data_IF_815900815348
#
_entry.id   IF_815900815348
#
_cell.length_a   1.000
_cell.length_b   1.000
_cell.length_c   1.000
_cell.angle_alpha   90.00
_cell.angle_beta   90.00
_cell.angle_gamma   90.00
#
_symmetry.space_group_name_H-M   'P 1'
#
loop_
_entity.id
_entity.type
_entity.pdbx_description
1 polymer ?
#
# COMPACT_ATOMS: atom_id res chain seq x y z
N UNK A 1 -48.23 -74.40 -16.82
CA UNK A 1 -48.57 -73.61 -17.41
C UNK A 1 -48.56 -72.01 -16.51
N UNK A 2 -47.78 -71.11 -16.74
CA UNK A 2 -47.63 -69.80 -15.67
C UNK A 2 -48.37 -68.80 -16.47
N UNK A 3 -49.20 -68.50 -15.45
CA UNK A 3 -50.35 -67.02 -15.69
C UNK A 3 -49.39 -65.93 -14.76
N UNK A 4 -49.38 -64.98 -15.71
CA UNK A 4 -48.52 -63.83 -15.22
C UNK A 4 -49.73 -63.06 -14.50
N UNK A 5 -48.52 -62.42 -13.23
CA UNK A 5 -48.77 -61.34 -12.37
C UNK A 5 -48.24 -60.09 -12.64
N UNK A 6 -49.18 -59.19 -13.13
CA UNK A 6 -49.01 -58.04 -13.53
C UNK A 6 -49.18 -57.19 -11.87
N UNK A 7 -47.42 -56.28 -11.23
CA UNK A 7 -48.22 -55.26 -10.23
C UNK A 7 -48.17 -53.72 -11.06
N UNK A 8 -49.36 -53.48 -10.50
CA UNK A 8 -49.52 -51.68 -10.35
C UNK A 8 -48.48 -51.05 -9.47
N UNK A 9 -47.13 -50.31 -9.70
CA UNK A 9 -46.35 -48.98 -8.90
C UNK A 9 -47.15 -48.14 -9.21
N UNK A 10 -47.50 -47.50 -7.75
CA UNK A 10 -48.34 -46.13 -8.12
C UNK A 10 -46.91 -45.09 -7.79
N UNK A 11 -46.84 -44.27 -8.72
CA UNK A 11 -45.90 -43.49 -8.73
C UNK A 11 -46.31 -41.90 -7.97
N UNK A 12 -45.77 -41.36 -7.01
CA UNK A 12 -45.89 -40.23 -6.37
C UNK A 12 -44.74 -39.30 -7.13
N UNK A 13 -45.32 -38.28 -7.90
CA UNK A 13 -44.52 -37.16 -8.30
C UNK A 13 -43.95 -36.18 -7.33
N UNK A 14 -42.35 -36.10 -7.44
CA UNK A 14 -42.36 -35.00 -6.12
C UNK A 14 -42.17 -33.68 -6.75
N UNK A 15 -42.98 -32.66 -5.75
CA UNK A 15 -42.98 -31.39 -6.09
C UNK A 15 -41.73 -30.25 -6.09
N UNK A 16 -41.47 -30.08 -7.67
CA UNK A 16 -40.15 -29.27 -7.88
C UNK A 16 -40.69 -27.80 -6.96
N UNK A 17 -39.98 -27.44 -6.31
CA UNK A 17 -39.58 -25.78 -6.06
C UNK A 17 -38.22 -25.43 -6.62
N UNK A 18 -39.25 -24.38 -7.73
CA UNK A 18 -38.51 -23.58 -8.27
C UNK A 18 -37.19 -22.87 -7.59
N UNK A 19 -35.80 -23.45 -7.83
CA UNK A 19 -35.05 -22.84 -7.67
C UNK A 19 -34.18 -21.20 -7.94
N UNK A 20 -35.47 -20.33 -8.30
CA UNK A 20 -35.08 -19.22 -8.74
C UNK A 20 -35.03 -18.04 -7.31
N UNK A 21 -35.23 -18.73 -6.33
CA UNK A 21 -35.39 -17.74 -5.15
C UNK A 21 -34.33 -17.42 -3.88
N UNK A 22 -33.42 -18.27 -4.40
CA UNK A 22 -31.86 -18.59 -3.64
C UNK A 22 -30.82 -18.34 -3.71
N UNK A 23 -30.99 -17.32 -5.32
CA UNK A 23 -29.89 -16.00 -5.46
C UNK A 23 -30.62 -14.72 -5.19
N UNK A 24 -30.95 -14.18 -4.12
CA UNK A 24 -31.05 -13.09 -3.88
C UNK A 24 -29.57 -12.69 -3.31
N UNK A 25 -28.07 -12.61 -3.67
CA UNK A 25 -27.06 -11.69 -3.67
C UNK A 25 -27.83 -10.83 -2.86
N UNK A 26 -27.63 -10.59 -1.67
CA UNK A 26 -27.57 -9.39 -0.96
C UNK A 26 -26.41 -8.79 -1.48
N UNK A 27 -26.77 -7.68 -2.45
CA UNK A 27 -25.82 -6.57 -3.40
C UNK A 27 -25.50 -5.83 -1.49
N UNK A 28 -24.32 -6.46 -0.83
CA UNK A 28 -23.61 -5.34 -0.07
C UNK A 28 -23.08 -4.03 -0.57
N UNK A 29 -24.24 -3.07 0.28
CA UNK A 29 -23.39 -1.58 -0.44
C UNK A 29 -21.93 -1.83 -0.58
N UNK A 30 -21.38 -1.41 -2.22
CA UNK A 30 -19.51 -0.69 -2.26
C UNK A 30 -18.74 -0.46 -0.93
N UNK A 31 -17.84 -1.33 -0.45
CA UNK A 31 -17.32 -0.58 0.75
C UNK A 31 -16.55 0.87 0.35
N UNK A 32 -17.06 1.39 1.60
CA UNK A 32 -16.66 2.70 1.75
C UNK A 32 -14.80 2.86 2.09
N UNK A 33 -13.77 4.06 1.13
CA UNK A 33 -12.65 4.00 0.88
C UNK A 33 -12.69 4.65 2.46
N UNK A 34 -11.26 3.85 2.97
CA UNK A 34 -10.96 4.00 4.74
C UNK A 34 -10.41 5.75 4.63
N UNK A 35 -11.04 6.46 5.71
CA UNK A 35 -10.63 7.79 5.49
C UNK A 35 -9.61 8.50 5.34
N UNK A 36 -8.60 7.73 6.25
CA UNK A 36 -6.65 7.97 5.76
C UNK A 36 -6.26 7.50 4.72
N UNK A 37 -7.16 7.40 3.83
CA UNK A 37 -6.55 6.87 2.94
C UNK A 37 -7.46 7.39 1.31
N UNK A 38 -8.29 8.26 1.43
CA UNK A 38 -9.16 9.02 1.07
C UNK A 38 -9.03 9.79 0.88
N UNK A 39 -9.81 10.84 -0.53
CA UNK A 39 -9.84 12.61 0.17
C UNK A 39 -11.23 12.72 -0.91
N UNK A 40 -11.69 14.09 0.21
CA UNK A 40 -13.03 14.69 -0.35
C UNK A 40 -12.39 15.72 -1.39
N UNK A 41 -13.62 15.79 -2.33
CA UNK A 41 -13.47 16.40 -3.44
C UNK A 41 -14.25 18.04 -3.02
N UNK A 42 -13.40 19.38 -2.69
CA UNK A 42 -14.10 20.83 -2.43
C UNK A 42 -13.92 21.59 -3.83
N UNK A 43 -13.38 21.21 -4.84
CA UNK A 43 -13.66 21.90 -6.14
C UNK A 43 -12.98 21.22 -7.52
N UNK A 44 -13.86 21.43 -8.65
CA UNK A 44 -12.96 20.80 -9.65
C UNK A 44 -11.41 20.70 -9.58
N UNK A 45 -10.75 19.44 -9.57
CA UNK A 45 -9.43 19.30 -9.44
C UNK A 45 -8.91 19.78 -8.01
N UNK A 46 -9.48 20.08 -7.27
CA UNK A 46 -9.02 20.03 -5.95
C UNK A 46 -9.66 19.33 -4.55
N UNK A 47 -9.20 18.55 -4.05
CA UNK A 47 -9.24 17.81 -2.84
C UNK A 47 -8.79 17.60 -1.42
N UNK A 48 -9.09 18.05 -0.65
CA UNK A 48 -8.91 17.69 0.76
C UNK A 48 -8.59 16.84 2.00
N UNK A 49 -7.58 16.76 2.20
CA UNK A 49 -7.74 15.81 3.29
C UNK A 49 -7.52 16.43 5.07
N UNK A 50 -8.79 16.15 5.39
CA UNK A 50 -8.59 16.91 7.05
C UNK A 50 -7.51 16.39 8.00
N UNK A 51 -6.55 17.82 8.87
CA UNK A 51 -5.83 16.90 9.55
C UNK A 51 -6.03 16.20 10.83
N UNK A 52 -7.59 15.19 10.68
CA UNK A 52 -8.08 14.49 11.78
C UNK A 52 -7.46 13.28 11.19
N UNK A 53 -7.61 12.96 9.72
CA UNK A 53 -7.30 11.82 8.82
C UNK A 53 -5.75 11.55 8.86
N UNK A 54 -4.89 12.68 9.20
CA UNK A 54 -3.35 12.59 9.00
C UNK A 54 -2.66 11.49 10.39
N UNK A 55 -1.64 10.80 10.18
CA UNK A 55 -0.78 10.05 10.21
C UNK A 55 0.13 10.82 10.82
N UNK A 56 1.02 10.24 12.41
CA UNK A 56 1.92 10.86 12.86
C UNK A 56 2.63 9.48 13.21
N UNK A 57 3.69 9.22 12.02
CA UNK A 57 4.54 8.07 12.36
C UNK A 57 5.87 8.31 13.41
N UNK A 58 6.62 9.09 12.07
CA UNK A 58 7.60 10.15 13.02
C UNK A 58 7.65 11.25 13.29
N UNK A 59 7.97 11.66 14.35
CA UNK A 59 7.56 13.64 14.04
C UNK A 59 9.10 14.23 14.41
N UNK A 60 8.77 15.49 13.30
CA UNK A 60 7.25 16.65 13.29
C UNK A 60 7.13 15.81 11.85
N UNK A 61 5.66 15.59 11.12
CA UNK A 61 5.03 15.49 10.53
C UNK A 61 4.47 14.23 9.87
N UNK A 62 3.27 14.67 8.67
CA UNK A 62 2.63 13.44 8.13
C UNK A 62 3.52 12.25 7.57
N UNK A 63 3.24 11.25 7.59
CA UNK A 63 3.90 9.72 7.22
C UNK A 63 3.55 10.21 5.71
N UNK A 64 4.85 9.54 5.15
CA UNK A 64 4.71 10.20 3.78
C UNK A 64 4.08 9.39 2.68
N UNK A 65 4.35 8.25 3.58
CA UNK A 65 3.50 6.84 2.62
C UNK A 65 1.48 6.53 2.31
N UNK A 66 1.39 8.12 3.56
CA UNK A 66 -0.05 8.79 3.38
C UNK A 66 -0.68 9.52 2.53
N UNK A 67 0.29 10.40 2.25
CA UNK A 67 0.59 11.52 1.44
C UNK A 67 0.87 11.01 -0.44
N UNK A 68 1.08 9.75 -0.22
CA UNK A 68 1.42 9.18 -1.32
C UNK A 68 0.42 8.73 -1.77
N UNK A 69 -0.65 7.90 -1.06
CA UNK A 69 -2.20 7.31 -1.29
C UNK A 69 -2.64 8.49 -1.21
N UNK A 70 -2.93 9.28 -0.79
CA UNK A 70 -4.35 10.49 -0.52
C UNK A 70 -3.83 11.71 -2.19
N UNK A 71 -2.42 11.38 -2.71
CA UNK A 71 -2.10 11.64 -3.99
C UNK A 71 -2.60 11.07 -5.23
N UNK A 72 -2.68 9.15 -4.85
CA UNK A 72 -2.95 8.37 -6.03
C UNK A 72 -4.79 8.44 -6.04
N UNK A 73 -5.67 8.83 -4.30
CA UNK A 73 -6.59 8.92 -4.51
C UNK A 73 -7.26 10.05 -5.33
N UNK A 74 -6.25 10.95 -5.25
CA UNK A 74 -6.90 12.30 -5.97
C UNK A 74 -6.83 12.41 -7.34
N UNK A 75 -6.09 11.70 -7.72
CA UNK A 75 -5.46 11.06 -8.52
C UNK A 75 -6.75 10.11 -9.37
N UNK A 76 -7.20 9.45 -8.76
CA UNK A 76 -8.20 8.58 -9.19
C UNK A 76 -9.44 9.20 -9.31
N UNK A 77 -9.50 10.26 -8.22
CA UNK A 77 -10.85 10.49 -8.72
C UNK A 77 -11.31 11.76 -9.33
N UNK A 78 -10.22 12.36 -10.05
CA UNK A 78 -9.63 13.34 -11.40
C UNK A 78 -9.93 12.35 -12.80
N UNK A 79 -9.25 10.85 -12.64
CA UNK A 79 -9.18 10.24 -13.80
C UNK A 79 -10.81 10.04 -14.06
N UNK A 80 -11.18 9.92 -15.56
CA UNK A 80 -12.33 9.64 -16.24
C UNK A 80 -12.27 7.49 -15.69
N UNK A 81 -13.56 6.86 -15.37
CA UNK A 81 -14.01 5.65 -15.31
C UNK A 81 -13.24 4.69 -16.36
N UNK A 82 -12.64 3.75 -15.36
CA UNK A 82 -11.84 2.97 -16.64
C UNK A 82 -10.13 2.94 -17.06
N UNK A 83 -9.82 3.99 -16.28
CA UNK A 83 -8.06 3.60 -15.52
C UNK A 83 -7.89 3.49 -14.46
N UNK A 84 -6.41 2.49 -14.70
CA UNK A 84 -6.34 2.29 -13.98
C UNK A 84 -4.60 2.79 -13.50
N UNK A 85 -3.98 3.31 -12.48
CA UNK A 85 -2.75 3.58 -12.00
C UNK A 85 -1.91 2.72 -13.01
N UNK A 86 -1.24 2.74 -13.20
CA UNK A 86 -0.04 1.95 -14.07
C UNK A 86 1.71 2.18 -12.97
N UNK A 87 1.90 3.79 -12.46
CA UNK A 87 2.63 4.15 -11.88
C UNK A 87 2.52 5.18 -10.93
N UNK A 88 3.04 5.46 -9.85
CA UNK A 88 3.01 6.81 -9.18
C UNK A 88 4.46 7.50 -9.18
N UNK A 89 4.89 8.72 -8.92
CA UNK A 89 6.20 9.30 -8.83
C UNK A 89 6.30 10.34 -7.93
N UNK A 90 6.88 10.09 -6.33
CA UNK A 90 6.20 11.31 -5.65
C UNK A 90 7.92 11.95 -5.14
N UNK A 91 7.80 13.09 -4.92
CA UNK A 91 8.78 14.34 -4.47
C UNK A 91 8.49 14.73 -2.84
N UNK A 92 9.32 14.44 -2.22
CA UNK A 92 8.91 15.21 -0.71
C UNK A 92 9.94 16.38 -0.67
N UNK A 93 8.86 17.42 -0.73
CA UNK A 93 9.80 18.98 -1.16
C UNK A 93 9.66 19.87 0.49
N UNK A 94 8.44 19.39 1.26
CA UNK A 94 8.93 20.39 3.00
C UNK A 94 7.83 19.13 3.75
N UNK A 95 7.89 19.88 5.40
CA UNK A 95 7.09 19.17 6.26
C UNK A 95 5.35 19.50 5.45
N UNK A 96 4.66 18.10 6.08
CA UNK A 96 3.48 18.80 5.79
C UNK A 96 2.94 18.55 7.26
N UNK A 97 2.21 19.61 8.07
CA UNK A 97 1.75 19.99 9.61
C UNK A 97 0.51 19.36 9.72
N UNK A 98 0.92 18.40 11.13
CA UNK A 98 -0.65 17.60 11.08
C UNK A 98 -1.76 18.47 11.70
N UNK A 99 -1.46 19.50 12.01
CA UNK A 99 -2.83 19.98 13.10
C UNK A 99 -3.35 20.52 12.04
N UNK A 100 -3.06 20.67 10.03
CA UNK A 100 -3.33 21.74 9.24
C UNK A 100 -4.15 20.69 8.02
N UNK A 101 -4.85 20.86 7.86
CA UNK A 101 -5.50 20.00 6.31
C UNK A 101 -4.66 20.73 4.77
N UNK A 102 -4.88 19.50 4.74
CA UNK A 102 -4.21 18.97 3.35
C UNK A 102 -4.49 19.26 1.86
N UNK A 103 -4.27 19.95 0.71
CA UNK A 103 -5.33 20.16 -0.24
C UNK A 103 -4.58 19.79 -1.10
N UNK A 104 -5.06 19.02 -2.36
CA UNK A 104 -4.39 17.81 -3.48
C UNK A 104 -5.02 18.92 -4.62
N UNK A 105 -3.83 19.99 -5.19
CA UNK A 105 -4.45 20.47 -6.59
C UNK A 105 -4.43 19.15 -7.67
N UNK A 106 -4.99 18.76 -8.64
CA UNK A 106 -5.16 17.35 -9.52
C UNK A 106 -5.08 18.44 -10.73
N UNK A 107 -4.11 18.22 -11.86
CA UNK A 107 -4.04 18.54 -13.20
C UNK A 107 -3.57 17.69 -13.97
N UNK A 108 -4.36 17.52 -15.06
CA UNK A 108 -4.20 16.38 -16.35
C UNK A 108 -2.47 17.15 -17.06
N UNK A 109 -1.94 16.14 -16.90
CA UNK A 109 0.01 16.40 -17.71
C UNK A 109 -0.43 16.45 -18.74
N UNK A 110 -0.63 14.95 -19.80
CA UNK A 110 -0.63 14.31 -20.70
C UNK A 110 -1.91 13.49 -21.25
N UNK A 111 -2.11 13.56 -21.65
CA UNK A 111 -3.22 12.37 -22.65
C UNK A 111 -2.73 12.04 -23.87
N UNK A 112 -2.33 10.95 -24.06
CA UNK A 112 -1.52 10.33 -25.21
C UNK A 112 -2.67 9.21 -25.94
N UNK A 113 -3.43 10.06 -26.60
CA UNK A 113 -4.65 9.24 -27.37
C UNK A 113 -5.56 8.40 -26.27
N UNK A 114 -6.52 7.31 -26.35
CA UNK A 114 -7.63 6.77 -26.01
C UNK A 114 -7.26 6.24 -24.69
N UNK A 115 -5.49 6.09 -24.48
CA UNK A 115 -5.11 4.35 -23.80
C UNK A 115 -4.77 5.03 -22.76
N UNK A 116 -3.74 6.34 -22.64
CA UNK A 116 -2.87 6.76 -21.60
C UNK A 116 -3.25 8.40 -21.14
N UNK A 117 -3.24 8.27 -19.73
CA UNK A 117 -3.06 9.88 -19.10
C UNK A 117 -2.13 9.96 -18.22
N UNK A 118 -1.86 10.95 -17.87
CA UNK A 118 -0.94 11.39 -16.69
C UNK A 118 -1.50 12.81 -15.69
N UNK A 119 -1.37 12.71 -14.68
CA UNK A 119 -1.90 13.46 -13.34
C UNK A 119 -0.90 13.92 -12.94
N UNK A 120 -0.64 14.94 -12.86
CA UNK A 120 0.01 15.86 -11.11
C UNK A 120 -0.64 16.51 -10.24
N UNK A 121 0.18 15.89 -9.15
CA UNK A 121 -1.19 16.05 -8.23
C UNK A 121 0.14 17.31 -6.76
N UNK A 122 -0.51 18.11 -6.54
CA UNK A 122 0.39 19.10 -5.94
C UNK A 122 -0.11 19.36 -4.37
N UNK A 123 0.42 19.04 -3.32
CA UNK A 123 0.03 19.04 -2.15
C UNK A 123 0.99 20.31 -1.26
N UNK A 124 -0.73 21.07 -0.80
CA UNK A 124 -0.04 22.29 -0.32
C UNK A 124 -0.91 22.25 1.21
N UNK A 125 -0.53 23.47 1.78
CA UNK A 125 -1.15 23.56 3.36
C UNK A 125 -1.57 25.19 3.43
N UNK A 126 -2.85 25.26 3.76
CA UNK A 126 -3.42 26.88 3.85
C UNK A 126 -2.56 27.48 5.57
N UNK A 127 -2.57 28.42 5.51
CA UNK A 127 -1.74 29.11 6.99
C UNK A 127 -3.07 29.08 7.93
N UNK A 128 -2.76 29.58 9.20
CA UNK A 128 -3.60 29.78 10.41
C UNK A 128 -4.07 30.49 10.50
N UNK A 129 -5.24 31.16 10.24
CA UNK A 129 -5.66 32.37 11.14
C UNK A 129 -5.50 33.70 10.41
N UNK A 130 -5.43 33.59 8.72
CA UNK A 130 -5.23 34.69 7.89
C UNK A 130 -6.03 35.13 6.72
N UNK A 131 -6.95 33.97 7.02
CA UNK A 131 -8.34 34.24 6.10
C UNK A 131 -8.13 33.72 4.58
N UNK A 132 -7.24 32.89 4.91
CA UNK A 132 -6.78 32.24 3.51
C UNK A 132 -7.56 31.27 2.85
N UNK A 133 -8.08 31.29 1.47
CA UNK A 133 -8.81 30.81 1.09
C UNK A 133 -8.44 30.15 0.32
N UNK A 134 -9.52 28.74 -1.09
CA UNK A 134 -8.81 27.91 -1.69
C UNK A 134 -7.89 28.63 -2.98
N UNK A 135 -8.21 30.04 -3.51
CA UNK A 135 -8.03 30.71 -3.99
C UNK A 135 -6.51 30.90 -3.93
N UNK A 136 -6.03 30.93 -3.14
CA UNK A 136 -4.56 31.61 -2.19
C UNK A 136 -3.59 30.09 -2.06
N UNK A 137 -4.25 28.93 -2.97
CA UNK A 137 -3.48 27.73 -2.78
C UNK A 137 -2.23 27.86 -3.81
N UNK A 138 -2.32 28.28 -5.04
CA UNK A 138 -1.52 28.44 -6.23
C UNK A 138 -0.26 29.46 -5.22
N UNK A 139 -0.18 30.21 -4.73
CA UNK A 139 0.99 30.95 -3.97
C UNK A 139 1.50 30.29 -2.20
N UNK A 140 0.82 29.38 -2.59
CA UNK A 140 0.96 28.44 -0.91
C UNK A 140 2.79 27.83 -1.54
N UNK A 141 3.46 27.40 -0.57
CA UNK A 141 4.16 26.17 -0.72
C UNK A 141 4.47 25.21 -0.95
N UNK A 142 4.52 24.00 -2.02
CA UNK A 142 4.53 23.05 -2.45
C UNK A 142 5.24 22.31 -1.69
N UNK A 143 4.66 21.43 -0.37
CA UNK A 143 5.07 20.55 0.91
C UNK A 143 5.37 19.18 -0.18
N UNK A 144 4.66 18.71 -1.26
CA UNK A 144 5.00 17.07 -2.03
C UNK A 144 4.00 17.46 -3.50
N UNK A 145 4.99 16.79 -4.36
CA UNK A 145 4.23 16.51 -5.42
C UNK A 145 4.53 15.34 -5.40
N UNK A 146 3.56 15.08 -6.30
CA UNK A 146 3.37 13.59 -7.30
C UNK A 146 2.62 13.81 -8.46
N UNK A 147 3.39 12.84 -9.23
CA UNK A 147 2.73 12.40 -10.99
C UNK A 147 2.21 11.28 -11.38
N UNK A 148 0.64 10.70 -11.30
CA UNK A 148 0.28 9.25 -11.43
C UNK A 148 -0.04 9.35 -12.64
N UNK A 149 0.55 8.13 -13.39
CA UNK A 149 0.23 7.60 -14.78
C UNK A 149 -1.05 6.72 -14.92
N UNK A 150 -1.86 6.58 -15.64
CA UNK A 150 -3.15 5.51 -15.67
C UNK A 150 -2.53 5.21 -17.07
N UNK A 151 -3.12 3.77 -17.22
CA UNK A 151 -3.57 2.96 -18.46
C UNK A 151 -4.93 2.63 -18.60
N UNK A 152 -5.42 2.60 -19.77
CA UNK A 152 -6.38 1.97 -20.30
C UNK A 152 -6.80 0.72 -20.18
N UNK A 153 -7.09 -0.40 -19.44
CA UNK A 153 -7.31 -1.65 -19.14
C UNK A 153 -8.08 -1.82 -21.46
N UNK A 154 -7.69 -2.26 -22.72
CA UNK A 154 -8.75 -2.38 -23.51
C UNK A 154 -9.84 -3.82 -23.03
N UNK A 155 -11.01 -3.31 -23.32
CA UNK A 155 -11.92 -4.41 -22.85
C UNK A 155 -11.92 -5.06 -23.25
N UNK A 156 -10.82 -5.97 -24.05
CA UNK A 156 -10.77 -7.43 -25.20
C UNK A 156 -11.34 -8.17 -24.26
N UNK A 157 -12.01 -9.16 -24.15
CA UNK A 157 -13.04 -10.06 -23.44
C UNK A 157 -11.85 -11.13 -23.62
N UNK A 158 -11.35 -11.42 -25.02
CA UNK A 158 -10.57 -12.51 -25.02
C UNK A 158 -9.06 -12.43 -25.08
N UNK A 159 -8.51 -11.82 -24.87
CA UNK A 159 -7.05 -11.51 -24.92
C UNK A 159 -6.73 -11.83 -23.28
N UNK A 160 -6.44 -13.25 -22.86
CA UNK A 160 -6.02 -13.82 -21.70
C UNK A 160 -4.53 -12.95 -21.48
N UNK A 161 -4.36 -11.79 -20.66
CA UNK A 161 -3.10 -11.17 -21.11
C UNK A 161 -1.88 -11.85 -20.81
N UNK A 162 -0.96 -12.07 -21.85
CA UNK A 162 0.12 -13.14 -22.01
C UNK A 162 1.06 -12.66 -20.82
N UNK A 163 0.83 -13.76 -19.88
CA UNK A 163 1.41 -13.43 -18.39
C UNK A 163 3.05 -13.07 -18.60
N UNK A 164 3.10 -12.02 -18.76
CA UNK A 164 4.75 -11.44 -18.66
C UNK A 164 5.46 -12.45 -18.20
N UNK A 165 6.60 -13.42 -18.97
CA UNK A 165 7.53 -14.16 -18.47
C UNK A 165 8.53 -13.66 -17.60
N UNK A 166 9.10 -14.25 -16.67
CA UNK A 166 9.70 -13.51 -15.20
C UNK A 166 8.97 -12.35 -14.72
N UNK A 167 8.47 -12.63 -13.56
CA UNK A 167 8.97 -12.35 -12.39
C UNK A 167 9.30 -13.56 -11.61
N UNK A 168 10.67 -13.46 -10.76
CA UNK A 168 10.98 -14.59 -9.63
C UNK A 168 9.63 -14.69 -8.67
N UNK A 169 9.76 -16.10 -8.21
CA UNK A 169 8.89 -16.06 -7.47
C UNK A 169 9.21 -15.37 -5.91
N UNK A 170 8.20 -15.01 -5.03
CA UNK A 170 8.26 -14.67 -4.08
C UNK A 170 9.21 -15.25 -3.14
N UNK A 171 10.37 -14.10 -2.80
CA UNK A 171 11.68 -14.48 -1.63
C UNK A 171 11.08 -15.20 -0.13
N UNK A 172 9.56 -15.25 -0.14
CA UNK A 172 9.02 -15.51 1.46
C UNK A 172 8.01 -16.48 0.96
N UNK A 173 7.17 -17.83 1.46
CA UNK A 173 6.56 -18.49 1.50
C UNK A 173 5.51 -18.48 1.85
N UNK A 174 4.27 -19.07 2.32
CA UNK A 174 3.74 -18.99 3.37
C UNK A 174 4.26 -20.26 4.44
N UNK A 175 5.54 -20.76 3.99
CA UNK A 175 5.96 -21.49 5.31
C UNK A 175 7.01 -20.83 6.23
N UNK A 176 7.13 -19.94 5.23
CA UNK A 176 8.00 -19.02 6.10
C UNK A 176 7.26 -17.40 7.20
N UNK A 177 5.90 -17.39 6.62
CA UNK A 177 4.35 -16.97 7.28
C UNK A 177 4.47 -17.69 8.44
N UNK A 178 4.32 -18.76 8.33
CA UNK A 178 4.04 -19.61 9.54
C UNK A 178 5.18 -19.55 10.71
N UNK A 179 6.39 -19.59 10.20
CA UNK A 179 7.96 -19.67 11.41
C UNK A 179 8.14 -17.89 11.38
N UNK A 180 7.54 -17.24 11.36
CA UNK A 180 7.59 -15.33 11.53
C UNK A 180 7.16 -15.26 13.10
N UNK A 181 8.37 -14.07 13.60
CA UNK A 181 7.88 -14.25 14.61
C UNK A 181 6.86 -13.04 14.93
N UNK A 182 5.94 -12.36 15.46
CA UNK A 182 5.14 -11.75 16.53
C UNK A 182 5.51 -10.86 16.45
N UNK A 183 5.61 -9.28 16.58
CA UNK A 183 5.52 -8.66 17.54
C UNK A 183 5.91 -8.23 18.88
N UNK A 184 5.25 -9.25 19.45
CA UNK A 184 5.09 -9.90 20.60
C UNK A 184 6.17 -10.83 21.28
N UNK A 185 6.35 -11.54 20.25
CA UNK A 185 7.70 -12.76 20.17
C UNK A 185 8.91 -12.10 19.99
N UNK A 186 9.40 -10.67 19.10
CA UNK A 186 10.17 -10.15 18.82
C UNK A 186 10.31 -9.47 20.28
N UNK A 187 9.50 -8.86 20.91
CA UNK A 187 9.82 -7.98 22.16
C UNK A 187 10.36 -9.30 23.31
N UNK A 188 9.85 -10.23 23.52
CA UNK A 188 10.29 -10.89 24.30
C UNK A 188 11.55 -11.42 23.63
N UNK A 189 12.42 -11.42 22.42
CA UNK A 189 13.32 -12.57 22.59
C UNK A 189 14.38 -11.04 22.23
N UNK A 190 13.76 -9.72 22.22
CA UNK A 190 15.06 -8.50 22.15
C UNK A 190 15.52 -8.17 23.73
N UNK A 191 14.16 -9.00 24.54
CA UNK A 191 14.73 -8.52 26.04
C UNK A 191 15.71 -9.91 26.64
N UNK A 192 15.67 -11.01 25.91
CA UNK A 192 16.46 -12.45 26.07
C UNK A 192 17.79 -12.08 25.45
N UNK A 193 17.82 -11.61 24.42
CA UNK A 193 19.30 -11.15 23.27
C UNK A 193 19.33 -12.17 22.53
N UNK A 194 18.76 -12.85 22.05
CA UNK A 194 18.81 -13.52 21.19
C UNK A 194 18.63 -13.34 19.69
N UNK A 195 18.01 -11.77 19.41
CA UNK A 195 18.37 -10.81 17.94
C UNK A 195 18.93 -10.38 18.14
N UNK A 196 19.78 -10.59 16.67
CA UNK A 196 21.08 -9.86 16.67
C UNK A 196 20.41 -8.48 15.57
N UNK A 197 19.50 -8.13 14.99
CA UNK A 197 18.70 -7.17 14.81
C UNK A 197 18.14 -6.30 15.41
N UNK A 198 18.31 -5.95 16.75
CA UNK A 198 17.65 -4.88 17.90
C UNK A 198 17.20 -3.86 17.38
N UNK A 199 17.68 -2.94 16.36
CA UNK A 199 17.23 -1.36 16.05
C UNK A 199 16.11 -1.72 15.52
N UNK A 200 15.92 -2.84 14.55
CA UNK A 200 15.21 -3.06 13.58
C UNK A 200 13.98 -3.17 13.79
N UNK A 201 13.74 -4.58 14.90
CA UNK A 201 12.70 -4.80 15.39
C UNK A 201 12.31 -3.70 16.85
N UNK A 202 13.24 -2.84 17.10
CA UNK A 202 12.16 -1.97 18.17
C UNK A 202 11.64 -0.80 17.04
N UNK A 203 12.25 -0.38 16.49
CA UNK A 203 11.38 0.64 15.30
C UNK A 203 10.34 0.10 14.25
N UNK A 204 10.31 -1.29 13.75
CA UNK A 204 8.77 -2.06 13.31
C UNK A 204 8.04 -1.28 14.73
N UNK A 205 8.30 -2.37 15.72
CA UNK A 205 7.30 -2.16 17.28
C UNK A 205 6.55 -0.50 16.84
N UNK A 206 8.03 0.48 17.09
CA UNK A 206 7.42 2.19 16.99
C UNK A 206 6.25 2.42 15.86
N UNK A 207 6.57 1.52 14.43
CA UNK A 207 6.07 1.73 13.46
C UNK A 207 4.17 1.47 13.89
N UNK A 208 4.17 0.39 14.35
CA UNK A 208 3.07 -0.31 14.19
C UNK A 208 2.13 0.04 15.58
N UNK A 209 3.06 1.03 16.60
CA UNK A 209 2.34 1.30 17.80
C UNK A 209 2.05 3.34 17.67
N UNK A 210 2.58 3.45 16.73
CA UNK A 210 2.34 4.82 16.05
C UNK A 210 0.92 4.87 14.90
N UNK A 211 1.52 3.81 14.24
CA UNK A 211 -0.56 3.76 13.75
C UNK A 211 -1.57 4.04 14.55
N UNK A 212 -2.31 4.86 13.71
CA UNK A 212 -3.65 4.86 14.51
C UNK A 212 -4.48 3.74 14.51
N UNK A 213 -5.27 3.55 15.74
CA UNK A 213 -6.67 2.38 15.96
C UNK A 213 -7.38 1.73 14.55
N UNK A 214 -7.48 2.45 13.78
CA UNK A 214 -8.07 2.31 12.69
C UNK A 214 -7.18 1.99 11.17
N UNK A 215 -6.13 2.20 11.47
CA UNK A 215 -4.61 1.92 10.33
C UNK A 215 -3.88 0.94 10.67
N UNK A 216 -4.74 -0.27 11.49
CA UNK A 216 -3.49 -1.18 12.28
C UNK A 216 -2.84 -2.24 11.43
N UNK A 217 -1.29 -1.54 11.17
CA UNK A 217 -0.73 -2.48 10.42
C UNK A 217 0.14 -3.46 11.50
N UNK A 218 0.15 -4.78 11.13
CA UNK A 218 0.59 -5.74 11.92
C UNK A 218 2.03 -6.27 11.18
N UNK A 219 3.57 -6.34 11.91
CA UNK A 219 3.93 -6.52 11.26
C UNK A 219 4.52 -8.14 11.86
N UNK A 220 5.12 -8.87 10.71
CA UNK A 220 5.73 -10.25 11.30
C UNK A 220 7.21 -10.30 10.30
N UNK A 221 8.44 -10.55 11.10
CA UNK A 221 9.65 -10.96 10.79
C UNK A 221 9.56 -12.43 10.55
N UNK A 222 10.58 -12.74 9.85
CA UNK A 222 11.61 -13.60 9.63
C UNK A 222 12.38 -14.21 10.87
N UNK A 223 12.29 -15.00 11.97
CA UNK A 223 12.88 -16.00 12.62
C UNK A 223 14.50 -15.80 12.55
N UNK A 224 14.63 -16.07 11.46
CA UNK A 224 16.25 -16.23 10.91
C UNK A 224 16.58 -15.45 9.45
N UNK A 225 16.41 -13.96 9.61
CA UNK A 225 16.65 -13.52 8.22
C UNK A 225 17.85 -13.24 7.84
N UNK A 226 18.71 -13.57 6.28
CA UNK A 226 20.04 -13.52 6.52
C UNK A 226 20.35 -12.16 6.69
N UNK A 227 21.78 -12.82 7.62
CA UNK A 227 22.36 -11.01 8.12
C UNK A 227 22.95 -10.00 7.28
N UNK A 228 22.91 -10.54 5.90
CA UNK A 228 24.49 -9.56 5.13
C UNK A 228 24.15 -9.41 3.98
N UNK A 229 22.92 -9.55 3.42
CA UNK A 229 22.36 -9.21 1.89
C UNK A 229 22.08 -7.54 1.55
N UNK A 230 21.59 -6.63 2.37
CA UNK A 230 21.56 -5.50 2.45
C UNK A 230 19.78 -5.29 1.77
N UNK A 231 19.10 -7.21 2.10
CA UNK A 231 17.81 -7.05 1.96
C UNK A 231 17.16 -7.39 3.25
N UNK A 232 16.13 -6.96 3.38
CA UNK A 232 15.18 -7.06 4.09
C UNK A 232 13.72 -7.67 3.45
N UNK A 233 13.18 -8.98 4.11
CA UNK A 233 11.75 -9.50 3.66
C UNK A 233 11.15 -9.40 5.28
N UNK A 234 9.67 -9.21 5.36
CA UNK A 234 9.24 -9.00 6.27
C UNK A 234 7.56 -9.31 5.64
N UNK A 235 6.47 -9.50 6.53
CA UNK A 235 5.13 -9.49 6.42
C UNK A 235 4.82 -8.23 6.90
N UNK A 236 3.66 -8.00 6.38
CA UNK A 236 3.11 -6.58 6.54
C UNK A 236 1.25 -7.10 6.41
N UNK A 237 0.69 -7.11 7.64
CA UNK A 237 -1.13 -7.57 7.76
C UNK A 237 -1.78 -6.10 7.73
N UNK A 238 -2.90 -6.18 7.19
CA UNK A 238 -3.74 -5.15 7.13
C UNK A 238 -5.30 -5.87 7.42
N UNK A 239 -6.07 -5.29 8.33
CA UNK A 239 -7.45 -5.70 8.02
C UNK A 239 -7.93 -5.93 6.98
N UNK A 240 -8.63 -6.61 6.59
CA UNK A 240 -9.02 -7.02 5.12
C UNK A 240 -10.52 -6.28 4.29
N UNK A 241 -11.19 -5.67 5.26
CA UNK A 241 -12.44 -4.37 5.31
C UNK A 241 -11.53 -3.14 4.98
N UNK A 242 -10.87 -3.03 5.07
CA UNK A 242 -9.82 -1.97 4.68
C UNK A 242 -9.43 -1.84 2.90
N UNK A 243 -9.26 -2.66 2.71
CA UNK A 243 -9.10 -3.39 1.73
C UNK A 243 -10.78 -3.98 0.52
N UNK A 244 -10.47 -2.86 -0.10
CA UNK A 244 -12.10 -2.82 -0.48
C UNK A 244 -12.06 -2.78 -2.09
N UNK A 245 -11.75 -4.01 -2.80
CA UNK A 245 -11.86 -3.80 -4.59
C UNK A 245 -10.70 -2.72 -5.18
N UNK A 246 -10.93 -1.70 -5.39
CA UNK A 246 -9.89 -0.78 -6.29
C UNK A 246 -9.33 -0.05 -4.97
N UNK A 247 -9.42 -0.50 -4.03
CA UNK A 247 -8.55 0.55 -2.91
C UNK A 247 -7.18 0.00 -2.46
N UNK A 248 -7.10 -1.41 -2.91
CA UNK A 248 -6.10 -2.47 -2.73
C UNK A 248 -4.45 -1.18 -3.09
N UNK A 249 -4.75 -0.18 -4.77
CA UNK A 249 -3.60 0.57 -5.31
C UNK A 249 -3.53 1.47 -4.19
N UNK A 250 -4.70 2.09 -3.56
CA UNK A 250 -4.61 3.14 -2.99
C UNK A 250 -3.38 3.01 -1.18
N UNK A 251 -3.40 1.16 -0.65
CA UNK A 251 -2.87 0.87 0.31
C UNK A 251 -1.50 1.05 -0.04
N UNK A 252 -1.44 0.28 -1.28
CA UNK A 252 0.25 0.11 -1.65
C UNK A 252 1.28 1.35 -1.10
N UNK A 253 0.86 2.57 -2.07
CA UNK A 253 1.95 3.47 -1.16
C UNK A 253 1.83 3.88 -0.10
N UNK A 254 1.36 3.65 0.87
CA UNK A 254 1.09 3.83 2.50
C UNK A 254 2.05 2.43 3.12
N UNK A 255 1.63 1.32 2.62
CA UNK A 255 2.57 0.01 3.27
C UNK A 255 3.67 0.11 2.73
N UNK A 256 4.09 0.62 1.28
CA UNK A 256 5.25 0.40 0.98
C UNK A 256 6.45 1.18 1.70
N UNK A 257 6.08 2.54 1.86
CA UNK A 257 6.69 3.22 2.70
C UNK A 257 7.02 3.24 4.08
N UNK A 258 6.10 2.34 5.11
CA UNK A 258 5.74 2.05 6.11
C UNK A 258 7.54 1.80 6.97
N UNK A 259 8.43 1.05 6.26
CA UNK A 259 9.36 0.81 6.72
C UNK A 259 10.67 1.31 6.07
N UNK A 260 10.86 2.18 5.06
CA UNK A 260 11.09 2.77 4.12
C UNK A 260 12.32 3.23 5.16
N UNK A 261 12.15 4.37 6.09
CA UNK A 261 13.18 5.12 7.02
C UNK A 261 13.72 3.88 7.98
N UNK A 262 12.78 3.21 8.53
CA UNK A 262 13.77 2.03 9.30
C UNK A 262 14.01 1.02 8.44
N UNK A 263 14.33 0.45 7.42
CA UNK A 263 15.17 -0.07 6.85
C UNK A 263 16.46 0.64 6.90
N UNK A 264 16.13 1.49 5.85
CA UNK A 264 17.43 2.39 5.57
C UNK A 264 18.59 2.87 6.65
N UNK A 265 17.88 2.63 7.87
CA UNK A 265 18.43 3.14 9.08
C UNK A 265 19.15 1.58 9.97
N UNK A 266 18.60 0.90 9.57
CA UNK A 266 18.92 -0.60 10.64
C UNK A 266 19.50 -1.32 9.50
N UNK A 267 19.69 -1.55 8.24
CA UNK A 267 20.65 -2.90 7.30
C UNK A 267 21.93 -2.20 7.27
N UNK A 268 22.39 -1.42 7.72
CA UNK A 268 23.69 -0.81 7.21
C UNK A 268 24.93 -0.20 8.73
N UNK A 269 24.97 -1.63 9.41
CA UNK A 269 26.24 -1.48 10.74
C UNK A 269 27.39 -1.70 9.77
N UNK A 270 27.42 -1.83 8.39
CA UNK A 270 28.61 -1.86 8.32
C UNK A 270 29.73 -0.53 8.54
N UNK A 271 30.69 -1.09 8.63
CA UNK A 271 31.67 0.04 9.17
C UNK A 271 32.13 1.52 8.32
N UNK A 272 31.59 1.25 7.38
CA UNK A 272 31.28 2.29 6.03
C UNK A 272 30.68 3.41 6.51
N UNK A 273 29.86 2.90 7.63
CA UNK A 273 28.81 4.33 7.95
C UNK A 273 29.12 4.22 9.50
N UNK A 274 30.37 4.58 10.05
CA UNK A 274 30.41 5.11 11.42
C UNK A 274 30.43 6.81 10.87
N UNK A 275 29.18 7.48 11.31
CA UNK A 275 28.98 8.80 11.15
C UNK A 275 27.90 9.13 10.39
N UNK A 276 27.10 8.02 9.60
CA UNK A 276 25.88 8.53 8.73
C UNK A 276 24.68 9.14 9.64
N UNK A 277 24.02 9.79 8.72
CA UNK A 277 23.19 10.96 9.60
C UNK A 277 21.98 10.14 11.08
N UNK A 278 21.91 11.08 11.79
CA UNK A 278 20.91 11.27 13.20
C UNK A 278 19.45 10.63 12.52
N UNK A 279 19.12 11.75 11.45
CA UNK A 279 17.79 11.70 10.73
C UNK A 279 17.98 11.12 9.17
N UNK A 280 17.23 10.53 8.36
CA UNK A 280 16.51 10.17 7.28
C UNK A 280 15.44 11.33 6.73
N UNK A 281 15.16 11.22 5.79
CA UNK A 281 14.30 11.93 5.27
C UNK A 281 14.04 11.13 3.91
N UNK A 282 13.12 10.91 3.70
CA UNK A 282 12.39 10.15 2.35
C UNK A 282 12.91 11.72 0.86
N UNK A 283 13.37 11.57 0.06
CA UNK A 283 13.00 12.49 -0.98
C UNK A 283 12.34 12.53 -2.05
N UNK A 284 12.62 11.12 -2.78
CA UNK A 284 11.81 10.55 -3.69
C UNK A 284 11.09 9.27 -3.47
N UNK A 285 9.84 8.84 -4.04
CA UNK A 285 9.40 8.02 -4.10
C UNK A 285 8.87 7.38 -5.48
N UNK A 286 9.24 6.19 -6.20
CA UNK A 286 8.09 5.97 -7.20
C UNK A 286 7.83 4.67 -7.42
N UNK A 287 6.64 4.38 -7.43
CA UNK A 287 5.90 3.08 -7.33
C UNK A 287 5.50 2.64 -8.73
N UNK A 288 5.61 0.93 -9.09
CA UNK A 288 5.12 0.44 -10.34
C UNK A 288 4.26 -0.18 -10.23
N UNK A 289 3.08 -0.10 -10.58
CA UNK A 289 1.76 -1.09 -9.91
C UNK A 289 1.80 -2.16 -11.27
N UNK A 290 1.85 -3.28 -11.15
CA UNK A 290 1.89 -4.60 -11.60
C UNK A 290 0.36 -5.26 -11.61
N UNK A 291 -0.40 -4.98 -12.89
CA UNK A 291 -1.49 -5.63 -13.33
C UNK A 291 -1.43 -7.55 -13.03
N UNK A 292 -2.63 -7.90 -12.98
CA UNK A 292 -2.73 -9.23 -12.41
C UNK A 292 -4.17 -9.45 -12.42
N UNK A 293 -5.23 -10.50 -12.69
CA UNK A 293 -6.53 -10.55 -12.80
C UNK A 293 -7.40 -11.10 -12.15
N UNK A 294 -7.10 -11.00 -10.85
CA UNK A 294 -8.47 -10.95 -9.53
C UNK A 294 -8.08 -9.67 -8.80
N UNK A 295 -8.86 -8.61 -8.62
CA UNK A 295 -9.02 -7.65 -7.40
C UNK A 295 -8.63 -8.20 -6.19
N UNK A 296 -7.57 -9.18 -5.10
CA UNK A 296 -8.69 -9.23 -3.95
C UNK A 296 -8.26 -10.92 -3.65
N UNK A 297 -7.56 -11.53 -4.61
CA UNK A 297 -7.41 -13.21 -3.90
C UNK A 297 -6.44 -13.76 -3.31
N UNK A 298 -5.64 -11.68 -2.69
CA UNK A 298 -4.79 -12.70 -1.18
C UNK A 298 -5.09 -12.91 -0.48
N UNK A 299 -4.36 -13.99 0.38
CA UNK A 299 -4.69 -14.39 1.84
C UNK A 299 -5.06 -13.96 2.73
N UNK A 300 -6.29 -14.03 3.26
CA UNK A 300 -6.90 -13.31 4.51
C UNK A 300 -6.94 -14.79 5.52
N UNK A 301 -6.37 -14.19 6.68
CA UNK A 301 -6.43 -15.48 8.18
C UNK A 301 -7.51 -15.23 8.75
N UNK A 302 -7.56 -16.09 9.46
CA UNK A 302 -8.72 -16.30 10.66
C UNK A 302 -9.60 -15.26 10.96
N UNK A 303 -8.39 -14.08 11.33
CA UNK A 303 -8.14 -13.13 11.98
C UNK A 303 -8.89 -12.10 11.61
N UNK A 304 -9.87 -12.40 9.63
CA UNK A 304 -9.83 -11.27 8.62
C UNK A 304 -8.56 -10.41 8.27
N UNK A 305 -7.40 -10.47 8.49
CA UNK A 305 -6.35 -10.12 8.45
C UNK A 305 -5.58 -10.45 6.76
N UNK A 306 -5.42 -9.22 6.11
CA UNK A 306 -5.11 -9.75 4.54
C UNK A 306 -3.43 -9.43 5.12
N UNK A 307 -2.42 -10.65 4.35
CA UNK A 307 -1.46 -10.50 4.72
C UNK A 307 -0.34 -10.51 2.95
N UNK A 308 0.65 -9.42 3.00
CA UNK A 308 1.57 -9.15 2.18
C UNK A 308 2.94 -9.36 2.64
N UNK A 309 3.80 -10.04 1.63
CA UNK A 309 5.24 -9.67 2.01
C UNK A 309 5.33 -8.98 1.16
N UNK A 310 6.32 -8.09 2.48
CA UNK A 310 7.61 -6.72 1.61
C UNK A 310 9.16 -7.33 1.54
N UNK A 311 9.36 -7.52 0.02
CA UNK A 311 10.74 -7.57 -0.05
C UNK A 311 11.90 -6.41 -0.29
N UNK A 312 12.60 -5.73 0.66
CA UNK A 312 13.31 -4.43 0.41
C UNK A 312 15.16 -4.27 0.59
N UNK A 313 15.30 -4.09 -0.94
CA UNK A 313 17.15 -4.01 -0.63
C UNK A 313 17.35 -2.63 -1.28
N UNK A 314 18.44 -2.66 -0.74
CA UNK A 314 19.20 -0.78 0.00
C UNK A 314 20.33 -1.20 -1.29
N UNK A 315 20.21 -0.58 -2.30
CA UNK A 315 21.83 -0.70 -3.31
C UNK A 315 22.36 0.19 -2.92
N UNK A 316 22.91 0.97 -1.75
CA UNK A 316 24.20 1.67 -1.47
C UNK A 316 23.44 2.94 -1.39
N UNK A 317 24.48 3.71 -0.56
CA UNK A 317 24.76 5.34 -0.87
C UNK A 317 25.72 5.91 -1.12
N UNK A 318 25.62 7.22 -1.67
CA UNK A 318 26.83 8.08 -2.49
C UNK A 318 26.54 9.33 -2.02
N UNK A 319 27.17 10.33 -1.46
CA UNK A 319 27.34 11.93 -1.32
C UNK A 319 26.07 11.91 -0.67
N UNK A 320 25.43 11.59 0.94
CA UNK A 320 24.67 11.34 1.94
C UNK A 320 23.19 11.02 1.11
N UNK A 321 23.05 10.38 -0.45
CA UNK A 321 21.79 9.68 -0.46
C UNK A 321 21.95 8.52 -0.36
N UNK A 322 21.27 7.81 0.23
CA UNK A 322 20.94 6.26 0.16
C UNK A 322 19.03 5.75 -0.90
N UNK A 323 19.74 4.66 -1.49
CA UNK A 323 18.80 4.63 -2.35
C UNK A 323 18.51 3.04 -2.14
N UNK A 324 17.28 2.75 -2.66
CA UNK A 324 16.96 1.12 -2.81
C UNK A 324 15.68 1.22 -3.44
N UNK A 325 15.05 0.05 -3.12
CA UNK A 325 13.70 -0.74 -3.83
C UNK A 325 12.89 -1.82 -3.22
N UNK A 326 11.11 -1.69 -3.62
CA UNK A 326 10.99 -2.66 -2.74
C UNK A 326 9.94 -3.24 -3.54
N UNK A 327 9.58 -4.66 -2.95
CA UNK A 327 9.01 -5.85 -4.18
C UNK A 327 7.75 -6.23 -3.24
N UNK A 328 6.29 -5.60 -3.29
CA UNK A 328 5.59 -6.12 -2.83
C UNK A 328 4.86 -6.98 -3.45
N UNK A 329 4.38 -8.23 -3.10
CA UNK A 329 4.02 -9.34 -3.12
C UNK A 329 2.52 -10.27 -2.36
N UNK A 330 1.07 -10.86 -2.84
CA UNK A 330 0.84 -11.13 -1.88
C UNK A 330 1.28 -12.49 -1.94
N UNK A 331 0.32 -12.99 -0.53
CA UNK A 331 0.86 -14.20 0.23
C UNK A 331 0.59 -15.56 -1.10
N UNK A 332 0.32 -15.39 -2.55
CA UNK A 332 0.05 -16.18 -3.40
C UNK A 332 1.62 -16.02 -4.18
N UNK A 333 2.32 -15.45 -3.87
CA UNK A 333 3.60 -15.35 -4.53
C UNK A 333 2.82 -14.19 -5.65
N UNK A 334 2.46 -13.57 -6.40
CA UNK A 334 1.64 -12.73 -7.36
C UNK A 334 2.43 -11.15 -6.31
N UNK A 335 3.17 -10.87 -7.29
CA UNK A 335 3.93 -9.65 -7.31
C UNK A 335 2.72 -7.99 -7.73
N UNK A 336 2.52 -7.15 -6.53
CA UNK A 336 1.66 -6.51 -6.89
C UNK A 336 2.24 -4.48 -6.96
N UNK A 337 3.60 -4.89 -6.60
CA UNK A 337 4.35 -3.47 -7.12
C UNK A 337 5.37 -3.33 -6.57
N UNK A 338 6.77 -2.88 -7.60
CA UNK A 338 7.82 -2.68 -7.48
C UNK A 338 8.00 -0.68 -7.26
N UNK A 339 8.18 -0.93 -5.64
CA UNK A 339 8.84 0.58 -6.05
C UNK A 339 10.59 1.19 -5.55
N UNK A 340 10.67 2.30 -5.82
CA UNK A 340 12.15 2.68 -5.58
C UNK A 340 11.71 4.16 -4.52
N UNK A 341 13.24 3.99 -4.06
CA UNK A 341 13.02 5.77 -3.31
C UNK A 341 14.41 6.01 -3.24
N UNK A 342 14.29 6.87 -2.77
CA UNK A 342 15.96 7.50 -2.30
C UNK A 342 15.46 8.27 -0.87
N UNK A 343 16.74 8.23 -0.20
CA UNK A 343 16.66 9.08 1.19
C UNK A 343 17.64 10.03 1.10
N UNK A 344 17.46 11.17 1.89
CA UNK A 344 18.73 11.77 2.09
C UNK A 344 18.85 12.12 3.89
N UNK A 345 20.13 12.14 3.68
CA UNK A 345 21.01 11.74 5.12
C UNK A 345 21.59 13.31 5.38
N UNK A 346 21.23 13.65 6.57
CA UNK A 346 21.93 14.92 6.85
C UNK A 346 23.28 14.84 7.63
N UNK A 347 24.22 15.23 6.87
CA UNK A 347 25.34 15.19 7.53
C UNK A 347 25.74 15.38 9.10
N UNK A 348 26.39 14.74 9.90
CA UNK A 348 26.30 14.40 11.29
C UNK A 348 26.67 16.16 11.61
N UNK A 349 25.73 16.29 13.14
CA UNK A 349 26.02 17.75 13.66
C UNK A 349 27.14 18.35 14.38
#
# INVERSE_FOLDING_TARGET
MFNHVCRHLRTTSPSFTTTKDLFRSFASAPPTPHPKLSVSQVSPGIFVTPKENLNVVFKPGAFGGQLMAQSLSSAINAAPSGYTPSSLQCFFLGPTLIDKDVYFTTSLLRESGKSFKTYRIEAKQLSDGDGDTLDDLPSKPLNFEATVSFYKTPLHPDQNPAISPHVSASPLSTSDFEASLSLSDVNASIKTGEISRRALYQMALKLTQSCTADMQLQIRLPANPPLNTGRTSYFIGVPADLISGSDLKTLIPYISDSMTQVLSACDFLDTVWKGWPSKLTVWNYSINYHTYSSEGSGYVDSSGIRWFVIDYVFAGAQDGVGNGVNNIWNLNGELLSTGSYQVLGSPPK
#
